data_IF_503685781330
#
_entry.id   IF_503685781330
#
_cell.length_a   1.000
_cell.length_b   1.000
_cell.length_c   1.000
_cell.angle_alpha   90.00
_cell.angle_beta   90.00
_cell.angle_gamma   90.00
#
_symmetry.space_group_name_H-M   'P 1'
#
loop_
_entity.id
_entity.type
_entity.pdbx_description
1 polymer ?
#
# COMPACT_ATOMS: atom_id res chain seq x y z
N UNK A 1 21.15 -6.95 0.13
CA UNK A 1 22.47 -6.14 0.44
C UNK A 1 22.45 -5.66 1.69
N UNK A 2 23.16 -5.56 2.27
CA UNK A 2 23.53 -4.66 3.33
C UNK A 2 24.42 -3.50 2.87
N UNK A 3 23.82 -2.03 3.08
CA UNK A 3 24.35 -1.07 2.62
C UNK A 3 25.65 -0.92 3.18
N UNK A 4 26.18 -1.25 4.41
CA UNK A 4 26.91 -1.16 5.31
C UNK A 4 26.53 0.15 6.15
N UNK A 5 25.83 1.09 5.83
CA UNK A 5 25.38 1.64 6.62
C UNK A 5 24.28 1.53 7.75
N UNK A 6 24.38 2.15 8.95
CA UNK A 6 23.48 1.33 10.19
C UNK A 6 22.05 1.98 9.84
N UNK A 7 21.19 1.16 10.42
CA UNK A 7 19.64 1.71 10.44
C UNK A 7 19.38 2.55 11.25
N UNK A 8 18.94 3.97 10.16
CA UNK A 8 18.74 5.05 10.84
C UNK A 8 17.43 5.37 12.07
N UNK A 9 18.01 5.55 13.29
CA UNK A 9 16.80 5.02 14.58
C UNK A 9 16.26 6.20 14.83
N UNK A 10 16.51 7.42 14.39
CA UNK A 10 15.89 9.09 14.43
C UNK A 10 14.65 8.65 13.59
N UNK A 11 13.71 8.96 14.49
CA UNK A 11 12.22 8.90 13.36
C UNK A 11 12.10 9.90 12.12
N UNK A 12 12.83 11.27 12.71
CA UNK A 12 12.79 12.35 11.92
C UNK A 12 13.74 11.68 10.35
N UNK A 13 15.06 11.20 10.46
CA UNK A 13 15.82 10.73 9.73
C UNK A 13 15.57 9.68 8.40
N UNK A 14 14.45 8.67 9.58
CA UNK A 14 13.36 7.72 8.63
C UNK A 14 12.66 8.41 7.84
N UNK A 15 11.73 9.59 7.93
CA UNK A 15 10.67 10.06 7.86
C UNK A 15 11.41 11.13 6.02
N UNK A 16 12.31 11.61 6.62
CA UNK A 16 12.88 12.27 5.44
C UNK A 16 13.91 11.26 4.09
N UNK A 17 14.06 10.01 4.60
CA UNK A 17 14.62 9.18 3.49
C UNK A 17 13.11 8.42 2.70
N UNK A 18 12.36 8.15 3.58
CA UNK A 18 11.22 7.88 3.24
C UNK A 18 10.84 8.72 2.22
N UNK A 19 10.45 10.17 2.59
CA UNK A 19 10.02 11.11 1.06
C UNK A 19 10.68 10.95 -0.02
N UNK A 20 12.34 11.25 0.22
CA UNK A 20 13.31 11.71 -0.71
C UNK A 20 12.94 10.06 -1.67
N UNK A 21 12.60 8.70 -0.68
CA UNK A 21 12.30 7.75 -1.62
C UNK A 21 11.44 7.92 -2.62
N UNK A 22 9.95 8.16 -2.20
CA UNK A 22 9.41 8.31 -2.91
C UNK A 22 9.34 9.08 -4.15
N UNK A 23 9.50 10.51 -3.81
CA UNK A 23 10.16 11.31 -4.94
C UNK A 23 10.67 10.65 -6.05
N UNK A 24 12.13 10.03 -5.74
CA UNK A 24 12.87 9.19 -6.41
C UNK A 24 12.09 8.29 -7.16
N UNK A 25 10.99 7.41 -6.67
CA UNK A 25 10.15 6.63 -7.28
C UNK A 25 9.60 7.03 -8.64
N UNK A 26 9.16 8.22 -9.06
CA UNK A 26 8.29 9.05 -9.71
C UNK A 26 9.15 8.58 -11.19
N UNK A 27 10.27 9.03 -10.85
CA UNK A 27 11.27 8.43 -12.39
C UNK A 27 12.26 7.03 -12.58
N UNK A 28 11.19 6.18 -11.76
CA UNK A 28 11.78 4.74 -12.14
C UNK A 28 11.19 4.13 -13.15
N UNK A 29 12.20 3.68 -13.85
CA UNK A 29 12.27 2.87 -15.15
C UNK A 29 11.05 2.32 -15.84
N UNK A 30 9.86 1.56 -14.27
CA UNK A 30 8.84 1.00 -14.34
C UNK A 30 7.85 2.08 -14.43
N UNK A 31 8.17 3.19 -13.65
CA UNK A 31 7.14 4.42 -14.07
C UNK A 31 6.73 5.08 -15.08
N UNK A 32 8.19 5.80 -15.93
CA UNK A 32 8.14 6.31 -17.32
C UNK A 32 8.00 4.79 -18.04
N UNK A 33 7.87 3.84 -17.91
CA UNK A 33 7.50 2.89 -19.19
C UNK A 33 5.93 2.73 -18.85
N UNK A 34 5.48 2.76 -17.75
CA UNK A 34 4.14 2.86 -17.56
C UNK A 34 3.08 4.25 -18.18
N UNK A 35 4.03 5.52 -17.56
CA UNK A 35 3.22 6.85 -18.64
C UNK A 35 3.26 6.48 -19.44
N UNK A 36 4.46 5.81 -20.27
CA UNK A 36 4.86 5.96 -21.68
C UNK A 36 3.55 5.03 -22.46
N UNK A 37 3.73 3.90 -22.00
CA UNK A 37 2.85 3.27 -22.62
C UNK A 37 1.38 3.12 -22.86
N UNK A 38 0.75 3.83 -21.55
CA UNK A 38 -0.33 4.87 -21.09
C UNK A 38 -1.03 5.93 -21.86
N UNK A 39 -0.04 6.66 -22.80
CA UNK A 39 0.38 8.16 -22.95
C UNK A 39 0.01 9.45 -22.04
N UNK A 40 0.79 8.74 -20.88
CA UNK A 40 0.27 10.13 -20.19
C UNK A 40 1.29 11.30 -20.13
N UNK A 41 0.30 11.97 -20.23
CA UNK A 41 1.59 13.42 -20.11
C UNK A 41 1.45 14.69 -18.96
N UNK A 42 2.25 15.38 -19.40
CA UNK A 42 1.92 16.69 -18.49
C UNK A 42 2.08 16.65 -16.79
N UNK A 43 2.08 15.50 -16.16
CA UNK A 43 1.54 15.76 -14.29
C UNK A 43 3.18 15.94 -14.42
N UNK A 44 3.25 17.00 -13.40
CA UNK A 44 4.37 17.40 -12.43
C UNK A 44 5.37 16.31 -11.58
N UNK A 45 4.93 15.09 -11.40
CA UNK A 45 5.21 14.70 -10.00
C UNK A 45 4.09 13.65 -9.23
N UNK A 46 4.83 12.86 -7.98
CA UNK A 46 3.62 12.05 -6.93
C UNK A 46 3.72 12.64 -5.96
N UNK A 47 2.86 12.92 -4.97
CA UNK A 47 2.68 13.69 -3.68
C UNK A 47 3.54 12.73 -3.08
N UNK A 48 3.59 12.96 -1.55
CA UNK A 48 3.63 11.82 -0.35
C UNK A 48 2.47 12.48 0.49
N UNK A 49 2.11 10.99 0.38
CA UNK A 49 0.57 11.15 2.30
C UNK A 49 1.51 10.77 3.32
N UNK A 50 1.40 11.39 4.21
CA UNK A 50 2.20 10.46 5.43
C UNK A 50 0.87 10.66 6.78
N UNK A 51 0.57 9.61 7.41
CA UNK A 51 -0.58 9.44 8.07
C UNK A 51 -0.42 8.57 9.39
N UNK A 52 -1.54 9.08 10.27
CA UNK A 52 -0.62 8.26 11.83
C UNK A 52 -0.88 6.68 11.73
N UNK A 53 -0.21 5.88 12.51
CA UNK A 53 -0.70 4.37 12.11
C UNK A 53 -1.79 4.18 13.09
N UNK A 54 -2.89 3.07 12.45
CA UNK A 54 -3.84 2.05 12.97
C UNK A 54 -3.08 0.93 12.75
N UNK A 55 -3.36 0.33 13.83
CA UNK A 55 -3.34 -1.52 14.03
C UNK A 55 -4.09 -2.58 13.74
N UNK A 56 -4.49 -3.10 12.94
CA UNK A 56 -5.09 -4.02 12.55
C UNK A 56 -4.68 -5.45 13.28
N UNK A 57 -3.26 -5.47 13.81
CA UNK A 57 -2.78 -6.78 14.14
C UNK A 57 -2.14 -6.54 15.53
N UNK A 58 -3.04 -6.23 16.55
CA UNK A 58 -3.21 -5.83 18.08
C UNK A 58 -3.66 -7.27 18.40
N UNK A 59 -4.30 -8.15 17.93
CA UNK A 59 -4.91 -9.58 18.41
C UNK A 59 -6.12 -9.79 18.15
N UNK A 60 -6.58 -10.63 17.92
CA UNK A 60 -8.18 -11.22 17.62
C UNK A 60 -9.62 -10.46 17.57
N UNK A 61 -9.24 -9.48 17.92
CA UNK A 61 -10.17 -8.89 18.27
C UNK A 61 -9.98 -6.97 16.98
N UNK A 62 -8.60 -7.07 16.23
CA UNK A 62 -8.22 -6.29 15.35
C UNK A 62 -7.61 -6.73 14.05
N UNK A 63 -8.40 -6.63 12.93
CA UNK A 63 -8.28 -6.61 11.58
C UNK A 63 -8.28 -5.27 10.62
N UNK A 64 -7.68 -5.56 8.99
CA UNK A 64 -7.78 -5.35 7.53
C UNK A 64 -8.53 -5.38 7.14
N UNK A 65 -8.76 -5.10 5.53
CA UNK A 65 -9.75 -5.64 4.97
C UNK A 65 -9.85 -4.49 3.57
N UNK A 66 -10.29 -4.98 2.60
CA UNK A 66 -10.39 -4.07 1.40
C UNK A 66 -11.89 -4.60 0.99
N UNK A 67 -13.04 -3.82 0.68
CA UNK A 67 -14.21 -4.12 -0.22
C UNK A 67 -14.41 -2.88 -1.30
N UNK A 68 -15.17 -3.26 -2.40
CA UNK A 68 -15.89 -2.57 -2.96
C UNK A 68 -17.23 -2.93 -2.90
N UNK A 69 -18.20 -1.38 -2.56
CA UNK A 69 -19.71 -1.48 -2.78
C UNK A 69 -19.94 -2.18 -3.62
N UNK A 70 -20.10 -2.54 -4.61
CA UNK A 70 -20.31 -3.54 -5.56
C UNK A 70 -20.07 -4.49 -5.63
N UNK A 71 -20.01 -6.00 -6.83
CA UNK A 71 -19.29 -6.93 -7.13
C UNK A 71 -18.26 -6.20 -8.59
N UNK A 72 -17.40 -5.90 -9.01
CA UNK A 72 -16.32 -5.43 -9.88
C UNK A 72 -16.41 -6.39 -11.55
N UNK A 73 -16.81 -7.14 -10.83
CA UNK A 73 -17.02 -8.42 -12.38
C UNK A 73 -18.75 -8.46 -12.55
N UNK A 74 -19.15 -8.29 -11.98
CA UNK A 74 -20.99 -8.87 -12.48
C UNK A 74 -21.30 -7.47 -12.14
N UNK A 75 -21.57 -6.38 -11.47
CA UNK A 75 -21.80 -5.59 -11.24
C UNK A 75 -22.94 -5.42 -9.97
N UNK A 76 -23.19 -6.40 -9.61
CA UNK A 76 -24.12 -6.61 -8.43
C UNK A 76 -24.05 -6.19 -7.34
N UNK A 77 -25.39 -5.68 -6.71
CA UNK A 77 -25.59 -4.78 -5.85
C UNK A 77 -25.36 -5.37 -4.02
N UNK A 78 -24.11 -6.04 -4.27
CA UNK A 78 -23.26 -6.45 -3.06
C UNK A 78 -22.29 -6.36 -2.40
N UNK A 79 -22.15 -6.00 -0.73
CA UNK A 79 -20.42 -5.80 -0.63
C UNK A 79 -19.70 -6.79 -0.83
N UNK A 80 -18.57 -6.81 -2.02
CA UNK A 80 -17.68 -7.80 -2.19
C UNK A 80 -15.92 -7.55 -1.95
N UNK A 81 -14.94 -8.29 -1.00
CA UNK A 81 -14.33 -7.75 -0.45
C UNK A 81 -14.09 -8.87 0.66
N UNK A 82 -12.68 -8.43 1.28
CA UNK A 82 -11.79 -9.88 2.01
C UNK A 82 -11.15 -9.41 3.40
N UNK A 83 -11.80 -9.62 4.14
CA UNK A 83 -10.85 -9.04 5.79
C UNK A 83 -9.81 -10.43 6.05
N UNK A 84 -8.88 -9.67 6.78
CA UNK A 84 -7.90 -10.65 8.33
C UNK A 84 -8.07 -9.79 9.35
N UNK A 85 -8.45 -11.00 10.38
CA UNK A 85 -8.21 -10.80 11.98
C UNK A 85 -6.50 -11.09 11.71
N UNK A 86 -5.85 -10.18 12.96
CA UNK A 86 -4.86 -9.91 13.27
C UNK A 86 -3.96 -9.67 12.38
N UNK A 87 -3.91 -8.79 11.44
CA UNK A 87 -3.33 -8.48 10.52
C UNK A 87 -3.20 -6.85 10.18
N UNK A 88 -1.74 -6.85 9.17
CA UNK A 88 -1.69 -5.72 8.55
C UNK A 88 -1.89 -5.56 6.90
N UNK A 89 -2.39 -4.72 6.71
CA UNK A 89 -2.56 -4.30 4.79
C UNK A 89 -1.71 -5.26 4.16
N UNK A 90 -0.40 -4.92 4.62
CA UNK A 90 0.77 -5.83 4.18
C UNK A 90 0.40 -7.00 3.75
N UNK A 91 -0.47 -8.23 4.74
CA UNK A 91 -0.59 -9.39 4.56
C UNK A 91 -1.67 -9.66 3.66
N UNK A 92 -2.62 -8.66 3.37
CA UNK A 92 -4.12 -9.00 2.96
C UNK A 92 -3.44 -8.58 1.15
N UNK A 93 -2.27 -7.72 0.97
CA UNK A 93 -1.51 -7.74 -0.29
C UNK A 93 -0.27 -8.72 -0.67
N UNK A 94 0.82 -9.16 0.05
CA UNK A 94 0.89 -9.96 -0.41
C UNK A 94 0.49 -11.57 -0.49
N UNK A 95 -0.55 -11.58 -0.20
CA UNK A 95 -1.37 -13.32 -0.45
C UNK A 95 -1.13 -14.29 -0.03
N UNK A 96 -0.20 -13.75 1.33
CA UNK A 96 0.25 -15.38 2.14
C UNK A 96 -0.77 -15.90 3.13
N UNK A 97 -1.55 -15.29 3.13
CA UNK A 97 -3.02 -15.64 4.25
C UNK A 97 -4.21 -15.85 3.34
N UNK A 98 -4.25 -16.72 3.60
CA UNK A 98 -6.23 -16.99 3.44
C UNK A 98 -7.37 -15.51 3.40
N UNK A 99 -7.19 -14.76 2.81
CA UNK A 99 -8.50 -14.01 3.76
C UNK A 99 -9.91 -14.59 4.02
N UNK A 100 -10.51 -13.84 4.90
CA UNK A 100 -11.85 -14.54 5.06
C UNK A 100 -13.06 -13.34 3.88
N UNK A 101 -14.20 -14.32 3.68
CA UNK A 101 -14.91 -13.33 3.00
C UNK A 101 -15.87 -11.98 4.19
N UNK A 102 -16.62 -11.00 3.84
CA UNK A 102 -17.21 -10.24 4.66
C UNK A 102 -18.64 -11.16 4.85
N UNK A 103 -18.58 -12.12 4.29
CA UNK A 103 -20.28 -12.88 4.84
C UNK A 103 -20.34 -13.91 5.59
#
# INVERSE_FOLDING_TARGET
EAKGEKFPSDPKKQLELAVKAVFNSWDSPRAIKYRSINQITGLMGTAVNIQSMVFGNKGDTSGTGVLFTRNPSTGEKKLYGEFLVNAQGEDVVAGIRTPQDIE
#
